data_IF_617709614464
#
_entry.id   IF_617709614464
#
_cell.length_a   1.000
_cell.length_b   1.000
_cell.length_c   1.000
_cell.angle_alpha   90.00
_cell.angle_beta   90.00
_cell.angle_gamma   90.00
#
_symmetry.space_group_name_H-M   'P 1'
#
loop_
_entity.id
_entity.type
_entity.pdbx_description
1 polymer ?
#
# COMPACT_ATOMS: atom_id res chain seq x y z
N UNK A 1 -7.34 9.67 -1.07
CA UNK A 1 -6.26 8.44 -1.73
C UNK A 1 -6.69 7.21 -0.61
N UNK A 2 -6.87 7.51 0.62
CA UNK A 2 -7.10 6.08 1.72
C UNK A 2 -8.29 4.78 0.68
N UNK A 3 -8.97 5.43 -0.08
CA UNK A 3 -9.63 4.56 -0.65
C UNK A 3 -9.41 3.71 -1.68
N UNK A 4 -8.16 3.84 -2.12
CA UNK A 4 -7.00 2.66 -2.74
C UNK A 4 -6.49 1.89 -1.94
N UNK A 5 -6.35 2.03 -0.52
CA UNK A 5 -5.75 0.75 0.23
C UNK A 5 -6.93 0.18 0.02
N UNK A 6 -8.36 0.35 0.01
CA UNK A 6 -9.56 -0.89 0.50
C UNK A 6 -9.56 -1.46 -0.80
N UNK A 7 -8.82 -1.40 -1.72
CA UNK A 7 -9.00 -2.12 -3.20
C UNK A 7 -7.99 -3.46 -3.00
N UNK A 8 -8.59 -4.61 -3.76
CA UNK A 8 -7.83 -6.27 -3.16
C UNK A 8 -6.79 -6.17 -4.32
N UNK A 9 -6.26 -5.28 -5.16
CA UNK A 9 -5.41 -5.65 -5.81
C UNK A 9 -4.37 -4.69 -5.99
N UNK A 10 -2.43 -5.04 -5.78
CA UNK A 10 -1.53 -4.40 -5.71
C UNK A 10 -1.34 -3.29 -6.96
N UNK A 11 -0.55 -2.06 -6.30
CA UNK A 11 -0.06 -1.32 -7.12
C UNK A 11 1.13 -0.43 -6.85
N UNK A 12 1.71 0.22 -7.08
CA UNK A 12 3.01 1.14 -7.04
C UNK A 12 1.83 2.40 -5.89
N UNK A 13 1.98 2.57 -5.11
CA UNK A 13 1.30 3.38 -3.80
C UNK A 13 2.05 5.08 -4.42
N UNK A 14 2.61 5.32 -5.42
CA UNK A 14 3.25 6.79 -5.47
C UNK A 14 3.12 6.77 -6.54
N UNK A 15 2.98 5.82 -7.67
CA UNK A 15 2.44 6.48 -9.20
C UNK A 15 1.27 5.61 -9.69
N UNK A 16 -0.05 6.37 -8.92
CA UNK A 16 -1.22 5.42 -9.24
C UNK A 16 -1.75 5.16 -10.62
N UNK A 17 -2.12 3.94 -10.66
CA UNK A 17 -2.50 3.65 -12.43
C UNK A 17 -4.03 4.18 -12.77
N UNK A 18 -4.04 5.04 -13.57
CA UNK A 18 -5.12 6.18 -13.96
C UNK A 18 -6.66 4.74 -13.67
N UNK A 19 -6.68 3.95 -13.67
CA UNK A 19 -7.53 2.68 -13.44
C UNK A 19 -7.71 2.91 -12.09
N UNK A 20 -6.84 2.55 -11.04
CA UNK A 20 -6.96 2.60 -9.72
C UNK A 20 -7.42 3.95 -9.39
N UNK A 21 -6.80 5.06 -9.68
CA UNK A 21 -7.39 6.34 -9.12
C UNK A 21 -9.00 6.40 -9.31
N UNK A 22 -9.46 5.99 -10.73
CA UNK A 22 -10.93 6.13 -10.94
C UNK A 22 -11.56 4.96 -10.10
N UNK A 23 -11.40 4.46 -10.02
CA UNK A 23 -12.12 3.29 -9.09
C UNK A 23 -12.34 3.84 -7.54
N UNK A 24 -11.09 4.56 -7.46
CA UNK A 24 -10.92 5.10 -5.38
C UNK A 24 -11.85 6.37 -5.54
N UNK A 25 -11.82 7.75 -6.61
CA UNK A 25 -12.76 8.31 -6.78
C UNK A 25 -14.64 8.05 -7.21
N UNK A 26 -14.80 6.83 -7.49
CA UNK A 26 -15.98 6.01 -7.46
C UNK A 26 -16.32 5.46 -6.01
N UNK A 27 -15.77 4.88 -4.89
CA UNK A 27 -15.28 4.66 -3.85
C UNK A 27 -15.88 5.79 -3.12
N UNK A 28 -15.25 6.70 -2.92
CA UNK A 28 -15.26 8.32 -2.08
C UNK A 28 -16.63 8.72 -2.50
N UNK A 29 -17.31 8.47 -3.71
CA UNK A 29 -18.19 9.31 -4.17
C UNK A 29 -19.85 8.62 -3.39
N UNK A 30 -19.34 7.75 -3.71
CA UNK A 30 -20.52 6.22 -3.26
C UNK A 30 -20.28 6.00 -1.49
N UNK A 31 -19.29 6.40 -1.03
CA UNK A 31 -19.31 6.19 0.16
C UNK A 31 -19.31 4.30 0.51
N UNK A 32 -18.45 3.17 -0.68
CA UNK A 32 -18.41 2.23 -0.29
C UNK A 32 -18.07 1.75 1.09
N UNK A 33 -18.11 0.65 1.02
CA UNK A 33 -17.46 -0.22 2.57
C UNK A 33 -16.87 -1.35 1.88
N UNK A 34 -15.44 -0.81 2.44
CA UNK A 34 -15.00 -0.91 3.34
C UNK A 34 -14.73 0.86 3.49
N UNK A 35 -14.30 1.66 2.78
CA UNK A 35 -13.87 3.03 2.99
C UNK A 35 -14.54 4.04 3.83
N UNK A 36 -16.18 4.00 3.90
CA UNK A 36 -16.37 4.82 4.94
C UNK A 36 -15.97 4.35 6.19
N UNK A 37 -16.12 3.21 6.69
CA UNK A 37 -16.10 2.96 8.20
C UNK A 37 -14.16 3.54 8.41
N UNK A 38 -13.47 3.16 7.67
CA UNK A 38 -11.59 3.17 7.99
C UNK A 38 -11.58 4.63 7.63
N UNK A 39 -12.17 5.57 6.74
CA UNK A 39 -12.08 7.05 6.31
C UNK A 39 -12.81 7.53 7.86
N UNK A 40 -13.91 7.18 8.50
CA UNK A 40 -14.74 7.27 9.76
C UNK A 40 -13.00 7.43 10.76
N UNK A 41 -12.99 6.43 10.85
CA UNK A 41 -11.93 6.48 12.09
C UNK A 41 -10.60 6.77 12.16
N UNK A 42 -9.86 6.95 10.70
CA UNK A 42 -8.81 7.42 10.70
C UNK A 42 -8.97 8.82 10.81
N UNK A 43 -9.91 9.56 10.37
CA UNK A 43 -10.21 11.34 10.36
C UNK A 43 -10.31 11.55 12.12
N UNK A 44 -10.73 10.47 13.01
CA UNK A 44 -11.17 10.79 14.48
C UNK A 44 -9.70 10.37 15.40
N UNK A 45 -7.91 10.07 14.11
CA UNK A 45 -7.14 9.55 14.83
C UNK A 45 -6.21 11.17 14.87
N UNK A 46 -5.64 11.87 15.87
CA UNK A 46 -5.69 13.29 16.18
C UNK A 46 -3.72 12.73 14.91
N UNK A 47 -3.13 13.99 14.56
CA UNK A 47 -1.76 13.52 13.63
C UNK A 47 -2.21 12.69 12.31
N UNK A 48 -3.09 12.29 12.05
CA UNK A 48 -3.22 11.10 10.60
C UNK A 48 -2.70 11.52 9.90
N UNK A 49 -2.66 12.62 9.05
CA UNK A 49 -1.45 13.64 8.36
C UNK A 49 -0.09 13.37 8.48
N UNK A 50 0.74 13.07 9.53
CA UNK A 50 1.87 13.11 10.02
C UNK A 50 2.65 11.69 9.37
N UNK A 51 1.55 10.80 9.27
CA UNK A 51 2.12 9.59 8.87
C UNK A 51 2.21 8.82 6.99
N UNK A 52 2.71 8.66 7.18
CA UNK A 52 3.37 7.88 5.70
C UNK A 52 2.18 7.52 5.11
N UNK A 53 2.12 7.60 3.71
CA UNK A 53 0.81 6.71 3.11
C UNK A 53 1.40 4.98 2.67
N UNK A 54 2.41 4.56 3.03
CA UNK A 54 2.99 3.14 3.12
C UNK A 54 1.86 2.69 4.70
N UNK A 55 2.90 3.48 5.93
CA UNK A 55 1.79 2.85 6.88
C UNK A 55 0.34 3.03 7.20
N UNK A 56 -0.60 4.33 6.31
CA UNK A 56 -1.86 3.91 6.45
C UNK A 56 -2.40 2.51 5.46
N UNK A 57 -1.45 2.56 4.40
CA UNK A 57 -1.73 1.45 3.55
C UNK A 57 -1.62 0.10 4.16
N UNK A 58 -0.42 -0.41 4.87
CA UNK A 58 0.02 -0.97 5.61
C UNK A 58 -1.18 -1.60 6.39
N UNK A 59 -1.43 -0.36 7.47
CA UNK A 59 -2.40 -0.74 8.55
C UNK A 59 -3.71 -1.53 8.05
N UNK A 60 -4.46 -0.54 6.99
CA UNK A 60 -5.29 -1.04 6.34
C UNK A 60 -5.59 -2.78 5.88
N UNK A 61 -4.21 -2.92 5.14
CA UNK A 61 -3.88 -3.89 4.50
C UNK A 61 -3.63 -5.47 4.96
N UNK A 62 -3.25 -5.05 6.83
CA UNK A 62 -2.70 -5.64 7.25
C UNK A 62 -4.23 -6.45 8.37
N UNK A 63 -5.16 -5.38 8.49
CA UNK A 63 -6.13 -5.73 9.23
C UNK A 63 -7.01 -6.96 8.25
N UNK A 64 -7.58 -7.95 9.52
CA UNK A 64 -8.48 -9.11 8.68
C UNK A 64 -9.59 -8.20 7.91
N UNK A 65 -10.15 -9.30 6.63
CA UNK A 65 -10.80 -8.22 5.75
C UNK A 65 -11.75 -7.90 5.98
N UNK A 66 -12.90 -9.06 7.09
CA UNK A 66 -14.03 -8.47 8.11
C UNK A 66 -14.10 -7.39 9.18
N UNK A 67 -12.75 -6.81 9.21
CA UNK A 67 -12.59 -6.12 10.91
C UNK A 67 -13.74 -4.79 10.77
N UNK A 68 -13.45 -4.14 9.41
CA UNK A 68 -14.58 -2.88 9.37
C UNK A 68 -15.58 -2.77 9.66
N UNK A 69 -16.24 -4.64 10.09
CA UNK A 69 -17.53 -4.47 10.28
C UNK A 69 -17.61 -4.20 12.02
N UNK A 70 -16.36 -4.17 12.64
CA UNK A 70 -16.35 -3.58 13.97
C UNK A 70 -15.81 -2.07 13.85
N UNK A 71 -16.98 -1.26 13.90
CA UNK A 71 -16.11 0.22 13.82
C UNK A 71 -15.50 0.83 15.28
N UNK A 72 -16.43 0.08 16.29
CA UNK A 72 -15.81 0.47 17.96
C UNK A 72 -14.84 0.12 17.80
N UNK A 73 -13.95 -0.91 17.15
CA UNK A 73 -12.94 -1.80 17.53
C UNK A 73 -11.47 -1.06 16.58
N UNK A 74 -11.94 -0.06 15.72
CA UNK A 74 -11.27 0.40 14.41
C UNK A 74 -10.13 1.44 14.72
N UNK A 75 -10.75 1.97 16.20
CA UNK A 75 -10.13 3.18 16.31
C UNK A 75 -8.42 2.42 17.38
N UNK A 76 -8.96 1.40 18.31
CA UNK A 76 -7.95 0.75 18.99
C UNK A 76 -7.26 -0.20 18.48
N UNK A 77 -7.20 -0.78 16.76
CA UNK A 77 -6.41 -1.00 16.12
C UNK A 77 -5.67 0.18 15.97
N UNK A 78 -6.49 0.95 14.98
CA UNK A 78 -5.74 2.23 14.79
C UNK A 78 -4.09 2.73 15.53
N UNK A 79 -4.56 2.78 16.89
CA UNK A 79 -3.77 3.22 17.61
C UNK A 79 -2.87 2.39 18.32
N UNK A 80 -3.01 0.75 18.15
CA UNK A 80 -1.90 -0.21 18.59
C UNK A 80 -0.69 -0.44 17.28
N UNK A 81 -1.87 -0.07 16.01
CA UNK A 81 -0.78 -0.57 14.86
C UNK A 81 0.07 0.51 13.92
N UNK A 82 -0.58 2.09 13.94
CA UNK A 82 -0.52 3.48 13.48
C UNK A 82 0.94 3.49 14.47
N UNK A 83 2.02 3.34 14.13
CA UNK A 83 3.34 3.03 15.21
C UNK A 83 4.91 4.21 13.81
N UNK A 84 4.49 4.08 12.73
CA UNK A 84 5.71 4.98 11.93
C UNK A 84 5.85 6.51 13.20
N UNK A 85 7.01 6.40 12.60
CA UNK A 85 8.33 7.63 13.40
C UNK A 85 8.84 8.29 12.55
N UNK A 86 8.58 7.89 11.30
CA UNK A 86 9.54 8.64 10.04
C UNK A 86 8.51 8.38 8.96
N UNK A 87 7.67 9.81 8.71
CA UNK A 87 6.98 9.72 7.70
C UNK A 87 7.63 9.95 6.15
N UNK A 88 8.70 10.50 5.82
CA UNK A 88 9.31 11.09 5.09
C UNK A 88 10.37 9.65 4.29
N UNK A 89 10.75 8.78 5.07
CA UNK A 89 10.98 7.64 4.62
C UNK A 89 10.49 6.13 5.32
N UNK A 90 9.08 5.92 4.52
CA UNK A 90 8.82 4.70 5.60
C UNK A 90 9.50 3.51 5.05
N UNK A 91 9.48 2.86 6.07
CA UNK A 91 10.37 1.16 6.18
C UNK A 91 10.27 0.32 5.17
N UNK A 92 10.59 -0.63 5.01
CA UNK A 92 10.64 -1.88 3.38
C UNK A 92 9.41 -2.52 4.05
N UNK A 93 9.69 -2.96 5.59
CA UNK A 93 8.33 -3.44 6.08
C UNK A 93 7.06 -2.91 5.50
N UNK A 94 6.71 -1.59 6.09
CA UNK A 94 5.73 -0.60 5.87
C UNK A 94 5.17 -0.41 4.24
N UNK A 95 6.51 -0.69 3.13
CA UNK A 95 6.01 -0.83 1.88
C UNK A 95 5.86 -2.01 1.55
N UNK A 96 6.31 -3.01 1.82
CA UNK A 96 5.87 -4.32 1.90
C UNK A 96 4.37 -5.04 2.66
N UNK A 97 3.91 -4.64 3.45
CA UNK A 97 2.05 -4.34 4.04
C UNK A 97 1.62 -3.77 3.41
N UNK A 98 2.09 -2.84 3.02
CA UNK A 98 1.16 -2.00 2.20
C UNK A 98 0.75 -2.42 0.67
N UNK A 99 1.81 -3.53 0.25
CA UNK A 99 1.51 -4.58 -1.16
C UNK A 99 2.11 -3.60 -2.07
N UNK A 100 3.06 -2.34 -1.98
CA UNK A 100 3.42 -1.25 -2.76
C UNK A 100 3.95 -2.27 -3.62
N UNK A 101 3.66 -2.01 -4.92
CA UNK A 101 4.90 -2.76 -6.38
C UNK A 101 5.74 -1.47 -6.65
N UNK A 102 6.79 -1.35 -6.42
CA UNK A 102 7.92 -0.54 -7.24
C UNK A 102 7.82 -0.72 -8.91
N UNK A 103 8.20 0.36 -9.51
CA UNK A 103 8.16 0.13 -11.01
C UNK A 103 9.63 -0.50 -11.29
N UNK A 104 9.66 -1.64 -11.57
CA UNK A 104 10.44 -2.41 -12.37
C UNK A 104 10.87 -1.26 -13.28
N UNK A 105 12.26 -0.81 -13.14
CA UNK A 105 13.14 -0.77 -13.98
C UNK A 105 13.37 -1.25 -15.35
N UNK A 106 12.43 -0.50 -16.35
CA UNK A 106 12.56 -1.92 -17.65
C UNK A 106 13.93 -2.06 -18.22
N UNK A 107 14.70 -0.77 -17.79
CA UNK A 107 15.95 -0.63 -18.31
C UNK A 107 16.70 -1.63 -17.53
N UNK A 108 16.92 -1.76 -16.42
CA UNK A 108 17.39 -2.82 -15.43
C UNK A 108 16.99 -4.29 -15.65
N UNK A 109 16.05 -4.64 -15.87
CA UNK A 109 15.26 -5.78 -16.16
C UNK A 109 15.80 -6.10 -17.69
N UNK A 110 15.88 -5.27 -18.59
CA UNK A 110 16.30 -5.73 -19.91
C UNK A 110 17.81 -5.42 -20.01
N UNK A 111 18.29 -4.73 -19.01
CA UNK A 111 20.27 -4.79 -18.93
C UNK A 111 19.99 -6.64 -17.71
N UNK A 112 19.50 -6.84 -17.21
CA UNK A 112 20.02 -8.58 -16.63
C UNK A 112 19.29 -9.04 -17.22
N UNK A 113 18.49 -9.42 -18.36
CA UNK A 113 17.62 -9.90 -19.54
C UNK A 113 19.30 -10.44 -20.57
N UNK A 114 19.16 -9.25 -20.71
CA UNK A 114 21.07 -9.34 -21.94
C UNK A 114 22.05 -9.50 -21.20
N UNK A 115 22.64 -9.49 -20.10
CA UNK A 115 23.40 -10.01 -19.44
C UNK A 115 23.32 -11.41 -19.34
N UNK A 116 22.49 -12.17 -18.86
CA UNK A 116 21.93 -13.80 -18.75
C UNK A 116 21.83 -13.73 -20.14
N UNK A 117 21.05 -13.27 -21.25
CA UNK A 117 21.42 -13.75 -22.47
C UNK A 117 23.23 -14.14 -23.53
N UNK A 118 23.81 -13.27 -22.83
CA UNK A 118 25.43 -13.15 -23.12
C UNK A 118 25.97 -14.23 -22.15
N UNK A 119 25.53 -14.81 -21.55
CA UNK A 119 26.01 -16.05 -20.23
C UNK A 119 27.12 -15.32 -19.05
N UNK A 120 26.53 -14.19 -18.73
CA UNK A 120 27.12 -13.27 -17.64
C UNK A 120 26.34 -14.12 -16.46
N UNK A 121 26.99 -14.37 -15.31
CA UNK A 121 26.00 -14.75 -14.15
C UNK A 121 25.00 -13.95 -13.66
N UNK A 122 23.66 -14.01 -13.59
CA UNK A 122 22.83 -13.02 -13.14
C UNK A 122 22.05 -13.59 -11.77
N UNK A 123 22.29 -13.37 -10.78
CA UNK A 123 21.36 -13.69 -9.45
C UNK A 123 19.69 -14.11 -9.60
N UNK A 124 19.35 -15.05 -9.62
CA UNK A 124 18.12 -14.99 -9.64
C UNK A 124 17.85 -15.78 -10.78
N UNK A 125 18.62 -15.52 -12.32
CA UNK A 125 18.17 -15.78 -13.36
C UNK A 125 18.83 -17.07 -13.86
N UNK A 126 20.19 -17.50 -13.42
CA UNK A 126 21.53 -18.30 -13.75
C UNK A 126 21.39 -19.25 -12.60
N UNK A 127 21.20 -20.50 -13.45
CA UNK A 127 21.15 -21.59 -12.72
C UNK A 127 22.95 -21.55 -12.04
N UNK A 128 22.76 -22.32 -10.58
CA UNK A 128 23.93 -22.25 -9.87
C UNK A 128 25.36 -23.66 -10.38
#
# INVERSE_FOLDING_TARGET
>A
EIAMATLPMDFNIYELPGSVYRRAKEIVKKKESPFKEWSAALRATPGILDYSRAAIFALIRSAHPEFYHYPGRLQGYINANLTETDHENPTEEALTAARHTPEKDAVEEANRQLAAARGEYVEGISDP
#
